data_IF_280914402019
#
_entry.id   IF_280914402019
#
_cell.length_a   1.000
_cell.length_b   1.000
_cell.length_c   1.000
_cell.angle_alpha   90.00
_cell.angle_beta   90.00
_cell.angle_gamma   90.00
#
_symmetry.space_group_name_H-M   'P 1'
#
loop_
_entity.id
_entity.type
_entity.pdbx_description
1 polymer ?
#
# COMPACT_ATOMS: atom_id res chain seq x y z
N UNK A 1 0.52 -72.88 22.35
CA UNK A 1 1.83 -71.52 22.96
C UNK A 1 0.28 -70.36 22.94
N UNK A 2 -0.19 -70.53 23.65
CA UNK A 2 -0.44 -68.80 24.35
C UNK A 2 -0.46 -67.68 23.99
N UNK A 3 -1.46 -67.26 23.87
CA UNK A 3 -2.16 -66.23 24.68
C UNK A 3 -2.09 -64.63 23.81
N UNK A 4 -2.95 -63.70 23.70
CA UNK A 4 -4.00 -63.51 24.04
C UNK A 4 -5.03 -62.43 23.73
N UNK A 5 -6.28 -62.03 23.57
CA UNK A 5 -7.21 -60.86 23.05
C UNK A 5 -6.97 -59.43 23.89
N UNK A 6 -7.41 -58.61 23.57
CA UNK A 6 -8.49 -57.46 24.23
C UNK A 6 -8.55 -56.23 22.51
N UNK A 7 -9.42 -56.52 22.71
CA UNK A 7 -10.40 -55.76 23.00
C UNK A 7 -10.27 -54.01 23.62
N UNK A 8 -10.30 -53.26 22.42
CA UNK A 8 -10.33 -51.69 22.87
C UNK A 8 -11.61 -51.40 23.28
N UNK A 9 -11.66 -50.51 24.61
CA UNK A 9 -12.61 -49.80 25.19
C UNK A 9 -11.94 -48.18 24.86
N UNK A 10 -13.42 -47.81 24.48
CA UNK A 10 -12.82 -45.80 24.69
C UNK A 10 -12.42 -45.46 25.50
N UNK A 11 -11.71 -44.05 25.14
CA UNK A 11 -11.72 -42.89 25.90
C UNK A 11 -11.47 -41.69 24.83
N UNK A 12 -12.64 -41.50 24.50
CA UNK A 12 -12.36 -39.96 23.75
C UNK A 12 -11.84 -38.95 24.39
N UNK A 13 -11.01 -38.65 24.53
CA UNK A 13 -10.63 -36.86 24.93
C UNK A 13 -11.14 -36.27 23.78
N UNK A 14 -12.17 -35.30 23.68
CA UNK A 14 -12.54 -34.51 22.97
C UNK A 14 -12.21 -33.44 23.86
N UNK A 15 -10.50 -32.65 23.25
CA UNK A 15 -9.65 -31.37 23.59
C UNK A 15 -10.73 -30.81 22.52
N UNK A 16 -11.63 -30.00 22.83
CA UNK A 16 -12.55 -28.72 22.32
C UNK A 16 -11.29 -27.95 21.35
N UNK A 17 -10.82 -27.82 20.48
CA UNK A 17 -10.08 -26.61 20.24
C UNK A 17 -11.22 -25.51 20.09
N UNK A 18 -10.77 -23.72 20.33
CA UNK A 18 -11.56 -23.16 20.02
C UNK A 18 -12.26 -23.35 18.60
N UNK A 19 -13.35 -23.42 18.04
CA UNK A 19 -13.90 -22.89 17.01
C UNK A 19 -13.44 -21.84 16.49
N UNK A 20 -12.31 -21.69 15.19
CA UNK A 20 -11.91 -19.84 14.89
C UNK A 20 -13.67 -19.61 14.57
N UNK A 21 -13.77 -18.41 15.04
CA UNK A 21 -14.99 -17.56 15.11
C UNK A 21 -15.16 -17.15 13.05
N UNK A 22 -16.00 -18.05 13.13
CA UNK A 22 -16.46 -18.05 10.83
C UNK A 22 -16.29 -16.34 10.80
N UNK A 23 -15.31 -16.37 10.27
CA UNK A 23 -15.74 -14.89 9.48
C UNK A 23 -16.96 -14.89 8.39
N UNK A 24 -18.05 -13.72 9.21
CA UNK A 24 -19.40 -13.62 8.77
C UNK A 24 -19.24 -13.23 7.40
N UNK A 25 -19.83 -14.23 6.90
CA UNK A 25 -20.22 -13.82 4.76
C UNK A 25 -20.27 -12.37 5.10
N UNK A 26 -19.32 -11.30 4.57
CA UNK A 26 -20.06 -9.91 4.03
C UNK A 26 -20.81 -9.67 3.39
N UNK A 27 -21.76 -9.52 3.37
CA UNK A 27 -23.25 -9.38 3.01
C UNK A 27 -22.68 -8.38 1.43
N UNK A 28 -22.93 -9.08 0.44
CA UNK A 28 -22.57 -8.42 -1.16
C UNK A 28 -23.76 -7.98 -1.84
N UNK A 29 -24.16 -6.61 -0.68
CA UNK A 29 -24.31 -5.16 -1.89
C UNK A 29 -23.18 -4.73 -2.18
N UNK A 30 -22.74 -4.61 -3.53
CA UNK A 30 -21.93 -3.94 -3.86
C UNK A 30 -22.24 -2.54 -3.19
N UNK A 31 -22.04 -1.62 -2.34
CA UNK A 31 -21.89 -0.99 -2.31
C UNK A 31 -21.80 0.16 -3.33
N UNK A 32 -22.16 1.04 -3.85
CA UNK A 32 -21.51 2.03 -4.41
C UNK A 32 -20.67 2.34 -4.11
N UNK A 33 -19.26 2.65 -5.33
CA UNK A 33 -17.83 2.81 -4.86
C UNK A 33 -17.39 3.87 -3.85
N UNK A 34 -18.34 3.56 -2.58
CA UNK A 34 -17.94 4.97 -1.56
C UNK A 34 -16.82 4.25 -1.20
N UNK A 35 -15.62 5.04 -1.05
CA UNK A 35 -15.05 5.15 -0.33
C UNK A 35 -14.91 6.26 1.15
N UNK A 36 -15.10 5.48 2.14
CA UNK A 36 -14.67 6.48 3.77
C UNK A 36 -13.53 6.79 3.52
N UNK A 37 -13.36 7.71 4.55
CA UNK A 37 -11.54 8.35 5.17
C UNK A 37 -12.03 9.06 5.94
N UNK A 38 -11.40 8.42 7.54
CA UNK A 38 -11.98 9.10 8.71
C UNK A 38 -10.69 9.92 9.22
N UNK A 39 -10.25 11.13 9.39
CA UNK A 39 -8.78 11.50 10.18
C UNK A 39 -8.74 11.17 11.16
N UNK A 40 -7.80 10.33 11.77
CA UNK A 40 -7.29 9.58 13.00
C UNK A 40 -6.41 10.94 13.54
N UNK A 41 -6.48 10.85 15.01
CA UNK A 41 -5.24 11.46 15.82
C UNK A 41 -4.00 10.49 16.83
N UNK A 42 -3.33 10.80 16.57
CA UNK A 42 -2.00 9.87 17.43
C UNK A 42 -1.59 8.96 16.34
N UNK A 43 -1.69 9.41 15.28
CA UNK A 43 -0.43 8.15 14.30
C UNK A 43 0.50 8.66 14.39
N UNK A 44 1.61 8.17 14.42
CA UNK A 44 2.90 7.80 14.42
C UNK A 44 3.88 7.78 13.21
N UNK A 45 4.26 8.77 13.06
CA UNK A 45 4.93 9.06 11.47
C UNK A 45 6.32 7.45 10.91
N UNK A 46 6.41 7.14 10.19
CA UNK A 46 7.32 6.23 9.92
C UNK A 46 8.78 6.89 9.56
N UNK A 47 10.40 6.41 9.75
CA UNK A 47 11.09 6.59 8.89
C UNK A 47 10.77 7.72 7.88
N UNK A 48 11.26 8.83 7.45
CA UNK A 48 11.28 9.73 6.27
C UNK A 48 9.52 9.67 5.65
N UNK A 49 8.82 9.63 5.98
CA UNK A 49 7.39 9.76 6.22
C UNK A 49 6.96 11.66 6.18
N UNK A 50 6.43 11.44 5.10
CA UNK A 50 6.13 13.19 4.85
C UNK A 50 4.64 12.85 5.34
N UNK A 51 4.24 14.36 5.92
CA UNK A 51 3.05 14.52 6.50
C UNK A 51 2.34 14.80 5.61
N UNK A 52 2.34 15.18 4.33
CA UNK A 52 1.50 15.32 3.68
C UNK A 52 1.87 14.90 1.89
N UNK A 53 1.72 14.65 1.34
CA UNK A 53 1.72 14.89 -0.39
C UNK A 53 2.39 13.45 -0.48
N UNK A 54 3.18 13.51 -1.52
CA UNK A 54 3.27 11.70 -2.36
C UNK A 54 4.61 12.33 -2.89
N UNK A 55 5.80 11.39 -1.82
CA UNK A 55 7.27 11.82 -3.19
C UNK A 55 7.39 11.21 -4.33
N UNK A 56 7.72 11.81 -5.67
CA UNK A 56 7.89 11.42 -6.57
C UNK A 56 9.05 10.67 -7.26
N UNK A 57 8.85 9.78 -7.79
CA UNK A 57 10.53 8.61 -7.91
C UNK A 57 10.05 8.14 -9.21
N UNK A 58 11.24 7.60 -10.05
CA UNK A 58 11.13 7.04 -11.43
C UNK A 58 12.48 5.77 -11.61
N UNK A 59 12.11 4.71 -12.23
CA UNK A 59 13.07 3.83 -12.79
C UNK A 59 13.32 4.42 -14.45
N UNK A 60 14.84 4.94 -14.30
CA UNK A 60 15.12 5.28 -15.79
C UNK A 60 16.27 4.93 -16.00
N UNK A 61 17.27 4.17 -15.61
CA UNK A 61 18.54 3.37 -15.85
C UNK A 61 18.28 2.73 -17.06
N UNK A 62 17.12 1.86 -17.70
CA UNK A 62 16.97 1.33 -18.85
C UNK A 62 16.52 2.53 -20.17
N UNK A 63 16.45 3.40 -20.08
CA UNK A 63 15.77 4.01 -20.87
C UNK A 63 17.07 4.21 -21.74
N UNK A 64 16.81 4.39 -23.27
CA UNK A 64 17.73 3.87 -24.05
C UNK A 64 17.92 5.56 -24.80
N UNK A 65 16.75 6.23 -25.00
CA UNK A 65 16.43 7.79 -24.77
C UNK A 65 17.73 8.35 -24.46
N UNK A 66 17.59 8.44 -23.09
CA UNK A 66 17.71 9.26 -21.88
C UNK A 66 19.58 8.66 -21.37
N UNK A 67 19.51 7.42 -21.66
CA UNK A 67 20.63 7.27 -21.40
C UNK A 67 21.14 6.50 -19.84
N UNK A 68 19.75 6.60 -19.33
CA UNK A 68 19.68 6.46 -17.37
C UNK A 68 19.83 8.03 -16.88
N UNK A 69 19.97 8.51 -17.62
CA UNK A 69 20.11 10.18 -17.20
C UNK A 69 19.10 10.54 -16.41
N UNK A 70 18.90 11.10 -15.15
CA UNK A 70 18.14 11.45 -13.90
C UNK A 70 17.91 12.96 -14.51
N UNK A 71 18.72 13.63 -14.62
CA UNK A 71 18.44 15.19 -14.69
C UNK A 71 18.14 15.77 -16.64
N UNK A 72 18.48 14.88 -17.25
CA UNK A 72 17.86 14.58 -18.45
C UNK A 72 15.45 14.41 -18.38
N UNK A 73 15.96 13.11 -17.77
CA UNK A 73 14.35 12.75 -17.16
C UNK A 73 13.76 14.03 -16.87
N UNK A 74 14.86 14.61 -15.49
CA UNK A 74 13.86 15.93 -14.62
C UNK A 74 13.82 16.81 -15.91
N UNK A 75 14.54 17.21 -17.21
CA UNK A 75 14.50 18.10 -17.78
C UNK A 75 12.94 18.03 -18.75
N UNK A 76 12.84 16.51 -19.16
CA UNK A 76 11.39 15.93 -20.13
C UNK A 76 10.77 16.13 -19.64
N UNK A 77 10.47 15.90 -18.03
CA UNK A 77 9.04 15.44 -17.74
C UNK A 77 8.72 16.87 -16.74
N UNK A 78 9.77 17.78 -16.65
CA UNK A 78 9.75 19.39 -16.04
C UNK A 78 9.40 19.53 -14.58
N UNK A 79 9.61 18.32 -14.12
CA UNK A 79 10.23 18.06 -12.69
C UNK A 79 11.12 17.62 -12.21
N UNK A 80 11.13 17.91 -10.85
CA UNK A 80 12.38 17.15 -10.16
C UNK A 80 11.95 16.15 -9.60
N UNK A 81 12.26 14.82 -9.90
CA UNK A 81 11.77 13.65 -8.93
C UNK A 81 12.73 13.43 -7.65
N UNK A 82 12.08 13.02 -6.67
CA UNK A 82 12.70 13.10 -5.13
C UNK A 82 13.75 11.43 -4.68
N UNK A 83 13.40 10.92 -5.70
CA UNK A 83 14.07 9.52 -5.93
C UNK A 83 14.03 8.77 -7.07
N UNK A 84 15.19 8.06 -7.25
CA UNK A 84 15.49 7.39 -8.60
C UNK A 84 15.97 5.90 -7.75
N UNK A 85 15.21 4.71 -8.75
CA UNK A 85 16.04 3.03 -8.06
C UNK A 85 16.70 2.76 -9.07
N UNK A 86 17.37 1.44 -8.50
CA UNK A 86 18.27 0.82 -9.18
C UNK A 86 18.29 -0.65 -8.55
N UNK A 87 18.10 -1.38 -9.40
CA UNK A 87 18.51 -2.92 -8.77
C UNK A 87 19.90 -3.04 -8.83
N UNK A 88 19.89 -3.88 -7.84
CA UNK A 88 21.04 -4.63 -7.41
C UNK A 88 21.23 -5.74 -6.80
N UNK A 89 22.08 -6.37 -7.60
CA UNK A 89 22.17 -8.11 -7.17
C UNK A 89 22.51 -8.14 -5.52
N UNK A 90 22.20 -9.15 -5.39
CA UNK A 90 23.14 -9.35 -3.80
C UNK A 90 23.89 -9.83 -4.04
N UNK A 91 25.24 -9.49 -3.33
CA UNK A 91 26.92 -10.28 -3.82
C UNK A 91 27.60 -9.34 -4.30
N UNK A 92 26.53 -8.11 -5.16
CA UNK A 92 27.38 -7.33 -6.17
C UNK A 92 28.01 -6.02 -5.40
N UNK A 93 28.89 -5.34 -5.97
CA UNK A 93 29.56 -4.02 -5.34
C UNK A 93 28.71 -3.00 -5.29
N UNK A 94 28.88 -2.22 -3.72
CA UNK A 94 28.07 -0.93 -3.63
C UNK A 94 28.16 -0.13 -5.28
N UNK A 95 26.81 0.62 -5.68
CA UNK A 95 27.06 0.86 -6.73
C UNK A 95 27.25 2.43 -6.79
N UNK A 96 28.54 3.33 -6.22
CA UNK A 96 29.22 4.52 -5.76
C UNK A 96 28.52 5.46 -7.06
N UNK A 97 29.16 5.13 -8.07
CA UNK A 97 29.07 5.90 -9.33
C UNK A 97 27.41 6.39 -9.25
N UNK A 98 26.62 5.68 -9.16
CA UNK A 98 25.03 5.64 -9.08
C UNK A 98 24.57 6.67 -7.86
N UNK A 99 25.12 6.51 -6.40
CA UNK A 99 24.99 7.39 -6.04
C UNK A 99 25.46 8.59 -5.96
N UNK A 100 27.15 9.04 -6.22
CA UNK A 100 27.29 10.26 -6.61
C UNK A 100 26.27 11.17 -7.52
N UNK A 101 25.66 10.54 -8.75
CA UNK A 101 24.50 11.03 -9.86
C UNK A 101 23.69 11.10 -8.88
N UNK A 102 22.70 10.15 -7.88
CA UNK A 102 21.40 10.69 -7.43
C UNK A 102 21.85 12.43 -5.93
N UNK A 103 23.28 12.25 -5.43
CA UNK A 103 23.74 13.66 -4.99
C UNK A 103 23.75 15.07 -5.97
N UNK A 104 24.10 14.89 -7.02
CA UNK A 104 23.87 15.82 -8.26
C UNK A 104 22.62 16.04 -8.53
N UNK A 105 21.90 15.08 -8.97
CA UNK A 105 20.56 15.55 -8.77
C UNK A 105 19.48 15.89 -7.67
N UNK A 106 20.24 15.62 -6.33
CA UNK A 106 19.67 16.00 -5.49
C UNK A 106 18.40 15.26 -4.61
N UNK A 107 18.57 14.01 -5.17
CA UNK A 107 17.22 12.71 -4.99
C UNK A 107 18.17 11.56 -4.10
N UNK A 108 16.99 10.78 -3.67
CA UNK A 108 17.20 9.87 -2.49
C UNK A 108 17.30 9.11 -3.26
N UNK A 109 18.27 7.56 -2.60
CA UNK A 109 18.15 6.43 -3.08
C UNK A 109 17.09 5.66 -3.04
N UNK A 110 16.35 4.51 -4.17
CA UNK A 110 15.94 3.49 -3.70
C UNK A 110 16.71 2.67 -4.55
N UNK A 111 17.16 1.47 -3.38
CA UNK A 111 17.98 0.11 -3.60
C UNK A 111 17.21 -0.71 -4.05
N UNK A 112 16.55 -1.13 -5.12
CA UNK A 112 16.39 -2.54 -5.22
C UNK A 112 17.36 -4.13 -5.25
N UNK A 113 17.20 -4.50 -4.03
CA UNK A 113 18.42 -5.45 -3.72
C UNK A 113 17.84 -6.80 -3.58
N UNK A 114 18.61 -7.52 -4.58
CA UNK A 114 18.10 -8.61 -4.97
C UNK A 114 18.84 -10.25 -4.83
N UNK A 115 18.45 -10.86 -4.05
CA UNK A 115 19.35 -12.09 -3.77
C UNK A 115 19.21 -13.14 -4.62
N UNK A 116 19.59 -12.85 -6.15
CA UNK A 116 19.05 -13.61 -7.42
C UNK A 116 19.54 -15.12 -7.11
N UNK A 117 20.31 -15.46 -6.47
CA UNK A 117 20.97 -17.07 -6.00
C UNK A 117 20.14 -17.69 -4.92
N UNK A 118 18.82 -16.97 -4.59
CA UNK A 118 18.45 -17.35 -3.43
C UNK A 118 19.00 -16.70 -1.61
N UNK A 119 18.04 -17.21 -0.80
CA UNK A 119 18.19 -16.95 0.03
C UNK A 119 19.42 -16.94 1.28
N UNK A 120 19.90 -18.42 0.85
CA UNK A 120 21.29 -18.68 1.22
C UNK A 120 22.56 -17.86 1.33
N UNK A 121 22.72 -17.16 0.58
CA UNK A 121 23.53 -16.26 0.45
C UNK A 121 23.50 -14.82 1.30
N UNK A 122 22.45 -14.96 1.83
CA UNK A 122 22.21 -13.35 3.04
C UNK A 122 22.77 -14.13 4.16
N UNK A 123 23.73 -13.71 4.48
CA UNK A 123 23.95 -13.95 5.96
C UNK A 123 24.87 -12.47 6.42
N UNK A 124 24.77 -12.80 7.72
CA UNK A 124 24.94 -11.47 8.22
C UNK A 124 26.98 -11.28 8.34
N UNK A 125 27.64 -11.03 7.32
CA UNK A 125 29.23 -11.14 6.93
C UNK A 125 29.67 -9.65 6.78
N UNK A 126 30.80 -9.57 6.47
CA UNK A 126 31.37 -8.25 6.35
C UNK A 126 30.68 -7.78 4.78
N UNK A 127 30.56 -8.48 3.94
CA UNK A 127 29.27 -8.37 2.51
C UNK A 127 28.16 -7.13 3.07
N UNK A 128 27.43 -7.94 3.89
CA UNK A 128 26.23 -7.10 4.37
C UNK A 128 26.46 -5.54 4.94
N UNK A 129 27.24 -5.90 6.05
CA UNK A 129 27.73 -5.18 6.95
C UNK A 129 28.41 -3.76 6.10
N UNK A 130 29.39 -4.23 5.47
CA UNK A 130 29.98 -3.51 4.48
C UNK A 130 29.39 -2.46 4.02
N UNK A 131 28.01 -2.95 3.47
CA UNK A 131 27.35 -2.27 2.01
C UNK A 131 26.40 -1.16 3.28
N UNK A 132 25.71 -2.41 4.44
CA UNK A 132 25.12 -0.89 4.98
C UNK A 132 25.90 0.25 5.95
N UNK A 133 27.49 0.10 6.04
CA UNK A 133 28.16 1.27 6.21
C UNK A 133 28.12 2.33 4.95
N UNK A 134 28.06 1.36 4.11
CA UNK A 134 28.36 2.07 3.05
C UNK A 134 27.10 3.29 2.76
N UNK A 135 26.04 2.94 2.78
CA UNK A 135 24.57 3.10 2.83
C UNK A 135 24.27 4.49 3.80
N UNK A 136 24.76 4.56 5.05
CA UNK A 136 25.40 5.43 5.97
C UNK A 136 26.11 6.33 5.52
N UNK A 137 27.11 6.09 5.29
CA UNK A 137 28.42 6.50 4.43
C UNK A 137 27.83 7.88 2.96
N UNK A 138 26.67 7.19 2.55
CA UNK A 138 26.18 7.91 1.06
C UNK A 138 25.29 9.43 1.78
N UNK A 139 24.81 9.43 3.36
CA UNK A 139 24.76 10.81 3.10
C UNK A 139 23.18 11.39 3.12
N UNK A 140 22.51 10.36 1.97
CA UNK A 140 21.20 10.87 1.92
C UNK A 140 20.32 9.87 2.05
N UNK A 141 18.89 9.88 1.99
CA UNK A 141 17.66 9.31 2.37
C UNK A 141 18.48 7.57 1.49
N UNK A 142 17.79 6.56 2.07
CA UNK A 142 17.67 5.48 1.40
C UNK A 142 16.58 4.65 1.67
N UNK A 143 15.74 4.04 -0.15
CA UNK A 143 14.86 2.90 0.51
C UNK A 143 15.30 1.82 0.29
N UNK A 144 15.76 1.17 1.12
CA UNK A 144 16.01 -0.42 0.94
C UNK A 144 14.78 -1.02 0.49
N UNK A 145 14.62 -1.68 -0.43
CA UNK A 145 13.46 -2.84 -1.23
C UNK A 145 15.03 -4.12 -1.29
N UNK A 146 14.85 -4.84 -0.36
CA UNK A 146 15.22 -6.18 -0.33
C UNK A 146 14.37 -7.44 -0.57
N UNK A 147 14.75 -7.84 -1.37
CA UNK A 147 13.66 -9.52 -2.24
C UNK A 147 12.76 -9.01 -2.39
N UNK A 148 12.17 -7.92 -3.13
CA UNK A 148 10.48 -8.07 -3.50
C UNK A 148 10.38 -8.89 -4.47
N UNK A 149 8.41 -8.79 -4.24
CA UNK A 149 7.82 -10.11 -5.01
C UNK A 149 8.00 -10.55 -4.58
N UNK A 150 8.49 -11.53 -3.60
CA UNK A 150 8.31 -12.98 -2.96
C UNK A 150 7.46 -13.84 -2.74
N UNK A 151 6.30 -13.01 -3.48
CA UNK A 151 5.12 -13.55 -2.76
C UNK A 151 4.47 -14.22 -4.40
N UNK A 152 4.88 -13.63 -5.57
CA UNK A 152 5.00 -14.86 -6.62
C UNK A 152 5.85 -16.50 -6.56
N UNK A 153 6.16 -17.14 -7.72
CA UNK A 153 6.77 -18.01 -7.85
C UNK A 153 7.70 -17.78 -8.92
N UNK A 154 8.07 -16.91 -9.62
CA UNK A 154 9.11 -16.32 -10.25
C UNK A 154 10.73 -15.33 -9.76
N UNK A 155 10.84 -15.59 -8.27
CA UNK A 155 12.12 -14.72 -7.79
C UNK A 155 12.19 -16.58 -7.14
N UNK A 156 14.11 -16.44 -6.84
CA UNK A 156 14.65 -17.46 -6.40
C UNK A 156 14.49 -16.95 -4.73
N UNK A 157 13.71 -16.46 -3.96
CA UNK A 157 13.07 -16.39 -2.85
C UNK A 157 12.00 -16.36 -2.44
N UNK A 158 10.65 -16.94 -3.61
CA UNK A 158 9.44 -16.98 -3.01
C UNK A 158 9.62 -18.56 -2.96
N UNK A 159 8.49 -19.22 -2.32
CA UNK A 159 8.26 -20.25 -1.82
C UNK A 159 8.59 -20.83 -0.15
N UNK A 160 9.08 -20.40 0.51
CA UNK A 160 10.00 -20.63 1.86
C UNK A 160 9.65 -19.18 2.41
N UNK A 161 8.32 -19.10 3.43
CA UNK A 161 8.09 -17.83 3.83
C UNK A 161 8.71 -17.74 5.03
N UNK A 162 9.20 -18.67 5.80
CA UNK A 162 9.52 -18.77 7.23
C UNK A 162 11.13 -18.30 7.06
N UNK A 163 11.94 -18.70 6.15
CA UNK A 163 12.94 -18.50 5.37
C UNK A 163 13.67 -16.67 4.95
N UNK A 164 12.50 -16.78 4.20
CA UNK A 164 12.17 -15.24 4.04
C UNK A 164 12.27 -13.90 4.91
N UNK A 165 11.45 -14.60 5.94
CA UNK A 165 11.07 -13.55 7.16
C UNK A 165 12.04 -13.57 8.05
N UNK A 166 12.89 -14.63 8.56
CA UNK A 166 14.10 -14.76 8.76
C UNK A 166 15.35 -14.20 8.54
N UNK A 167 15.41 -14.06 6.80
CA UNK A 167 16.52 -13.14 6.42
C UNK A 167 16.19 -11.80 6.55
N UNK A 168 14.39 -11.31 6.03
CA UNK A 168 14.27 -10.21 5.88
C UNK A 168 14.83 -9.50 7.71
N UNK A 169 14.57 -10.34 8.76
CA UNK A 169 14.84 -9.75 9.60
C UNK A 169 16.08 -9.16 10.34
N UNK A 170 17.05 -10.36 9.63
CA UNK A 170 18.53 -10.30 9.90
C UNK A 170 19.44 -9.28 8.89
N UNK A 171 18.28 -8.89 7.70
CA UNK A 171 18.91 -7.52 6.68
C UNK A 171 18.45 -6.09 7.93
N UNK A 172 17.34 -6.26 8.11
CA UNK A 172 17.01 -5.26 8.90
C UNK A 172 17.85 -5.07 10.15
N UNK A 173 18.14 -5.68 10.94
CA UNK A 173 18.81 -5.17 12.42
C UNK A 173 20.20 -5.24 11.77
N UNK A 174 20.53 -5.31 10.97
CA UNK A 174 22.17 -4.58 10.57
C UNK A 174 22.11 -3.39 9.60
N UNK A 175 20.64 -3.07 9.22
CA UNK A 175 20.06 -1.66 8.82
C UNK A 175 20.14 -1.10 10.15
N UNK A 176 19.56 -1.60 10.99
CA UNK A 176 19.42 -0.68 12.31
C UNK A 176 20.55 -0.01 13.01
N UNK A 177 22.24 -1.34 13.13
CA UNK A 177 22.76 -1.18 13.55
C UNK A 177 23.90 -0.46 13.01
N UNK A 178 24.26 -0.53 11.59
CA UNK A 178 25.11 -0.11 10.85
C UNK A 178 24.60 1.49 10.40
N UNK A 179 23.17 1.42 9.93
CA UNK A 179 22.67 2.44 8.14
C UNK A 179 20.96 2.45 8.88
N UNK A 180 20.53 3.58 10.08
CA UNK A 180 19.40 3.58 10.62
C UNK A 180 19.29 4.78 9.88
N UNK A 181 19.55 5.68 8.64
CA UNK A 181 18.75 6.51 8.09
C UNK A 181 18.40 5.62 6.72
N UNK A 182 18.64 3.66 6.75
CA UNK A 182 17.84 3.05 5.82
C UNK A 182 16.08 3.00 6.14
N UNK A 183 15.16 3.16 5.14
CA UNK A 183 13.85 2.81 5.07
C UNK A 183 13.98 1.24 5.17
N UNK A 184 13.74 0.41 5.50
CA UNK A 184 12.93 -0.86 5.13
C UNK A 184 12.02 -1.14 4.61
N UNK A 185 11.83 -1.24 3.25
CA UNK A 185 10.39 -0.80 2.30
C UNK A 185 10.38 -2.38 2.13
N UNK A 186 9.16 -3.38 2.67
CA UNK A 186 8.69 -4.61 2.12
C UNK A 186 7.75 -4.43 1.07
N UNK A 187 7.87 -4.96 -0.10
CA UNK A 187 7.68 -4.60 -1.25
C UNK A 187 7.04 -5.88 -1.63
N UNK A 188 5.73 -5.93 -2.32
CA UNK A 188 4.93 -7.56 -3.01
C UNK A 188 4.42 -6.71 -4.26
N UNK A 189 4.56 -7.63 -5.27
CA UNK A 189 3.98 -7.50 -6.30
C UNK A 189 1.81 -7.72 -5.89
N UNK A 190 0.88 -6.84 -6.82
CA UNK A 190 -0.19 -6.34 -6.18
C UNK A 190 -0.96 -8.35 -6.18
N UNK A 191 0.01 -9.31 -7.35
CA UNK A 191 -0.69 -10.85 -7.23
C UNK A 191 0.04 -11.74 -7.02
N UNK A 192 0.07 -13.27 -6.38
CA UNK A 192 -1.72 -13.42 -6.00
C UNK A 192 -1.46 -12.34 -4.51
N UNK A 193 -2.53 -12.18 -4.31
CA UNK A 193 -2.64 -11.67 -2.93
C UNK A 193 -2.68 -12.71 -1.86
N UNK A 194 -3.12 -13.94 -2.01
CA UNK A 194 -3.50 -14.92 -0.89
C UNK A 194 -2.19 -15.16 -0.51
N UNK A 195 -0.94 -15.05 -0.94
CA UNK A 195 0.31 -15.13 -0.13
C UNK A 195 1.22 -14.20 0.38
N UNK A 196 0.70 -13.06 -0.01
CA UNK A 196 1.24 -11.64 0.83
C UNK A 196 1.37 -11.95 2.33
N UNK A 197 0.16 -12.00 2.72
CA UNK A 197 0.41 -12.00 4.07
C UNK A 197 1.68 -13.10 4.82
N UNK A 198 1.49 -14.29 4.31
CA UNK A 198 2.80 -15.19 4.57
C UNK A 198 4.33 -15.12 4.91
N UNK A 199 4.47 -13.61 4.25
CA UNK A 199 6.03 -13.31 4.41
C UNK A 199 6.07 -11.86 4.93
N UNK A 200 4.98 -11.52 5.96
CA UNK A 200 5.33 -10.11 6.16
C UNK A 200 5.48 -10.28 7.89
N UNK A 201 7.15 -9.60 7.58
CA UNK A 201 7.91 -9.94 9.08
C UNK A 201 7.78 -9.40 10.07
N UNK A 202 6.54 -8.71 10.15
CA UNK A 202 6.14 -7.98 11.39
C UNK A 202 6.80 -6.53 11.43
N UNK A 203 5.30 -5.89 11.87
CA UNK A 203 5.48 -3.93 12.44
C UNK A 203 6.73 -3.79 12.37
N UNK A 204 7.44 -4.32 13.63
CA UNK A 204 9.27 -3.99 13.76
C UNK A 204 9.81 -3.60 12.94
N UNK A 205 10.08 -5.13 11.56
CA UNK A 205 10.91 -4.70 10.61
C UNK A 205 10.54 -4.15 9.50
N UNK A 206 9.95 -3.60 9.24
CA UNK A 206 9.34 -3.15 8.18
C UNK A 206 8.89 -1.24 8.50
N UNK A 207 9.56 -0.47 7.78
CA UNK A 207 9.05 1.22 8.16
C UNK A 207 8.37 1.64 6.60
N UNK A 208 8.53 0.90 5.90
CA UNK A 208 7.10 0.89 4.41
C UNK A 208 6.85 -0.52 3.79
N UNK A 209 5.34 0.13 3.49
CA UNK A 209 4.79 -0.89 2.50
C UNK A 209 4.50 -1.42 1.16
N UNK A 210 5.51 -1.64 0.43
CA UNK A 210 5.37 -1.28 -1.33
C UNK A 210 4.81 -2.40 -1.68
N UNK A 211 4.20 -1.71 -2.59
CA UNK A 211 3.67 -2.75 -3.67
C UNK A 211 3.91 -2.16 -5.53
N UNK A 212 4.16 -3.41 -6.28
CA UNK A 212 4.61 -3.10 -7.67
C UNK A 212 3.01 -3.45 -8.17
N UNK A 213 2.84 -2.45 -9.46
CA UNK A 213 2.05 -2.65 -10.04
C UNK A 213 2.11 -2.25 -11.69
N UNK A 214 1.64 -3.16 -12.43
CA UNK A 214 1.48 -2.68 -13.95
C UNK A 214 0.22 -2.84 -14.71
N UNK A 215 -0.30 -1.98 -15.11
CA UNK A 215 -1.24 -1.95 -16.44
C UNK A 215 -0.81 -2.38 -17.79
N UNK A 216 -1.12 -3.55 -17.79
CA UNK A 216 -0.81 -4.38 -19.43
C UNK A 216 -2.29 -4.51 -20.24
N UNK A 217 -2.05 -4.75 -21.37
CA UNK A 217 -3.37 -4.55 -22.52
C UNK A 217 -3.66 -6.49 -22.02
N UNK A 218 -2.65 -7.82 -21.98
CA UNK A 218 -2.59 -8.72 -21.93
C UNK A 218 -1.95 -9.61 -20.72
N UNK A 219 -2.23 -10.17 -19.84
CA UNK A 219 -1.31 -10.56 -19.37
C UNK A 219 -0.49 -11.78 -19.74
N UNK A 220 0.80 -12.45 -19.40
CA UNK A 220 1.54 -13.47 -19.84
C UNK A 220 1.81 -13.78 -21.40
N UNK A 221 1.68 -12.44 -22.21
CA UNK A 221 1.81 -12.67 -23.25
C UNK A 221 0.79 -13.40 -24.38
N UNK A 222 -0.53 -13.64 -23.92
CA UNK A 222 -1.74 -14.30 -24.40
C UNK A 222 -2.88 -13.05 -24.76
N UNK A 223 -3.28 -13.60 -25.83
CA UNK A 223 -4.43 -12.92 -26.37
C UNK A 223 -5.63 -12.83 -25.83
N UNK A 224 -5.65 -14.23 -25.39
CA UNK A 224 -6.70 -14.67 -24.38
C UNK A 224 -6.93 -14.35 -22.88
N UNK A 225 -6.22 -13.58 -22.65
CA UNK A 225 -5.51 -12.91 -21.43
C UNK A 225 -5.66 -11.77 -21.23
N UNK A 226 -7.07 -11.62 -22.14
CA UNK A 226 -6.94 -9.81 -21.79
C UNK A 226 -6.93 -9.03 -20.56
N UNK A 227 -6.68 -7.95 -20.00
CA UNK A 227 -5.91 -7.34 -18.92
C UNK A 227 -6.57 -6.11 -18.73
N UNK A 228 -6.69 -5.59 -19.88
CA UNK A 228 -7.33 -4.03 -19.91
C UNK A 228 -8.37 -3.56 -19.29
N UNK A 229 -9.32 -4.36 -18.56
CA UNK A 229 -9.93 -3.68 -17.86
C UNK A 229 -9.86 -3.58 -16.19
N UNK A 230 -8.80 -4.20 -16.03
CA UNK A 230 -7.89 -3.46 -14.62
C UNK A 230 -7.76 -2.10 -14.40
N UNK A 231 -8.51 -1.84 -13.10
CA UNK A 231 -8.27 -0.33 -12.41
C UNK A 231 -7.23 -0.21 -11.96
N UNK A 232 -5.52 0.48 -11.86
CA UNK A 232 -4.57 0.24 -11.13
C UNK A 232 -5.24 0.97 -10.08
N UNK A 233 -6.08 1.21 -9.45
CA UNK A 233 -6.30 1.41 -8.21
C UNK A 233 -6.79 0.23 -7.40
N UNK A 234 -7.27 -0.31 -8.16
CA UNK A 234 -7.98 -1.69 -7.44
C UNK A 234 -6.95 -2.74 -7.58
N UNK A 235 -5.63 -2.49 -7.89
CA UNK A 235 -4.78 -3.19 -7.93
C UNK A 235 -3.41 -2.86 -6.33
N UNK A 236 -4.48 -1.90 -6.05
CA UNK A 236 -3.27 -1.43 -5.04
C UNK A 236 -4.74 -1.60 -3.76
N UNK A 237 -5.62 -1.70 -3.49
CA UNK A 237 -6.63 -1.87 -2.74
C UNK A 237 -6.06 -2.94 -1.77
N UNK A 238 -5.96 -4.17 -1.85
CA UNK A 238 -5.73 -4.96 -0.67
C UNK A 238 -4.30 -4.66 -0.22
N UNK A 239 -3.40 -4.22 -0.58
CA UNK A 239 -2.23 -3.51 0.57
C UNK A 239 -2.53 -2.58 0.86
N UNK A 240 -3.04 -1.47 0.32
CA UNK A 240 -3.40 -0.24 0.97
C UNK A 240 -4.32 -0.79 2.40
N UNK A 241 -5.68 -1.40 1.61
CA UNK A 241 -6.25 -2.23 3.23
C UNK A 241 -6.01 -2.92 4.37
N UNK A 242 -4.85 -3.65 3.94
CA UNK A 242 -4.23 -4.03 4.83
C UNK A 242 -3.25 -3.53 6.16
N UNK A 243 -2.45 -2.66 5.27
CA UNK A 243 -1.13 -1.89 5.79
C UNK A 243 -1.17 -0.12 6.18
N UNK A 244 -2.23 0.34 5.62
CA UNK A 244 -2.22 2.08 5.57
C UNK A 244 -1.93 2.71 7.03
N UNK A 245 -3.25 1.91 7.55
CA UNK A 245 -3.35 2.21 9.15
C UNK A 245 -2.42 2.27 10.14
N UNK A 246 -1.16 1.38 9.58
CA UNK A 246 -0.15 1.69 10.25
C UNK A 246 1.23 1.49 9.48
N UNK A 247 1.46 1.38 8.20
CA UNK A 247 2.30 1.70 7.51
C UNK A 247 2.37 2.81 6.32
N UNK A 248 3.23 3.87 6.05
CA UNK A 248 3.06 4.65 4.84
C UNK A 248 3.26 3.21 3.62
N UNK A 249 2.25 3.94 2.78
CA UNK A 249 2.41 3.04 1.28
C UNK A 249 3.44 3.30 0.29
N UNK A 250 4.11 2.75 -0.39
CA UNK A 250 5.04 3.25 -1.36
C UNK A 250 4.64 2.33 -2.47
N UNK A 251 4.35 2.85 -3.73
CA UNK A 251 3.65 2.26 -5.28
C UNK A 251 5.32 1.93 -5.63
N UNK A 252 6.05 1.19 -5.28
CA UNK A 252 7.34 0.77 -5.62
C UNK A 252 7.81 1.10 -6.95
N UNK A 253 6.65 0.35 -7.88
CA UNK A 253 6.84 0.34 -9.44
C UNK A 253 5.58 0.59 -10.32
N UNK A 254 5.35 1.64 -10.93
CA UNK A 254 4.28 1.61 -11.46
C UNK A 254 4.53 1.84 -13.11
N UNK A 255 3.82 1.20 -14.25
CA UNK A 255 4.00 1.75 -15.08
C UNK A 255 2.45 1.18 -16.31
N UNK A 256 2.24 1.87 -17.37
CA UNK A 256 1.23 1.06 -17.74
C UNK A 256 1.63 1.31 -19.38
N UNK A 257 1.29 -0.30 -20.25
CA UNK A 257 1.97 -0.41 -21.54
C UNK A 257 1.43 0.56 -22.71
N UNK A 258 1.83 1.20 -23.30
CA UNK A 258 1.63 1.99 -24.92
C UNK A 258 2.02 1.05 -25.60
N UNK A 259 2.75 -0.46 -25.54
CA UNK A 259 3.42 -1.08 -26.93
C UNK A 259 3.21 -2.45 -26.13
N UNK A 260 2.66 -3.26 -27.06
CA UNK A 260 3.03 -4.93 -26.67
C UNK A 260 3.00 -5.75 -28.42
N UNK A 261 3.84 -6.80 -27.77
CA UNK A 261 4.34 -7.75 -29.05
C UNK A 261 3.44 -8.62 -29.14
N UNK A 262 2.29 -8.76 -28.37
CA UNK A 262 1.63 -9.97 -27.89
C UNK A 262 0.53 -9.76 -29.25
N UNK A 263 -0.07 -8.44 -30.04
CA UNK A 263 -0.76 -8.57 -30.79
C UNK A 263 -0.17 -7.17 -31.74
N UNK A 264 1.47 -6.57 -30.94
CA UNK A 264 2.34 -5.72 -32.61
C UNK A 264 1.44 -4.54 -32.24
N UNK A 265 0.71 -4.01 -31.55
CA UNK A 265 -0.11 -2.83 -31.72
C UNK A 265 0.44 -1.65 -30.72
N UNK A 266 -0.06 -0.43 -30.51
CA UNK A 266 0.54 0.52 -29.86
C UNK A 266 -1.05 0.65 -29.11
N UNK A 267 -1.03 1.40 -27.75
CA UNK A 267 -2.09 1.87 -26.98
C UNK A 267 -2.20 2.79 -25.93
N UNK A 268 -1.49 3.94 -26.90
CA UNK A 268 -1.22 5.55 -25.91
C UNK A 268 -2.45 6.02 -24.82
N UNK A 269 -3.79 5.74 -26.02
CA UNK A 269 -4.89 6.59 -24.73
C UNK A 269 -5.38 5.06 -23.98
N UNK A 270 -4.89 3.72 -23.96
CA UNK A 270 -4.72 3.49 -22.64
C UNK A 270 -4.24 3.20 -21.61
N UNK A 271 -2.69 3.55 -21.97
CA UNK A 271 -1.50 4.42 -20.93
C UNK A 271 -1.41 5.65 -20.26
N UNK A 272 -2.27 6.58 -21.49
CA UNK A 272 -2.85 7.69 -21.00
C UNK A 272 -3.95 7.74 -19.44
N UNK A 273 -5.01 6.84 -19.68
CA UNK A 273 -6.10 7.05 -19.21
C UNK A 273 -5.35 6.21 -17.84
N UNK A 274 -4.64 5.12 -17.63
CA UNK A 274 -3.97 4.42 -16.53
C UNK A 274 -3.19 5.47 -15.80
N UNK A 275 -2.47 6.20 -16.58
CA UNK A 275 -1.34 6.74 -15.62
C UNK A 275 -2.33 8.08 -15.45
N UNK A 276 -3.21 8.60 -16.00
CA UNK A 276 -4.05 9.99 -15.33
C UNK A 276 -4.92 8.96 -13.88
N UNK A 277 -5.40 7.72 -14.23
CA UNK A 277 -6.45 6.90 -13.36
C UNK A 277 -5.08 7.06 -12.06
N UNK A 278 -4.50 6.43 -12.55
CA UNK A 278 -3.45 6.00 -10.75
C UNK A 278 -3.34 7.65 -10.42
N UNK A 279 -2.31 8.31 -10.93
CA UNK A 279 -2.06 9.74 -9.85
C UNK A 279 -3.10 10.62 -9.90
N UNK A 280 -4.14 10.98 -10.58
CA UNK A 280 -5.41 11.51 -9.94
C UNK A 280 -5.89 10.71 -8.38
N UNK A 281 -6.36 9.47 -8.60
CA UNK A 281 -6.74 8.63 -7.79
C UNK A 281 -6.05 8.53 -6.66
N UNK A 282 -4.68 8.30 -6.43
CA UNK A 282 -3.75 8.52 -5.26
C UNK A 282 -3.79 9.83 -4.47
N UNK A 283 -3.85 10.81 -4.99
CA UNK A 283 -4.27 12.41 -4.20
C UNK A 283 -5.05 12.51 -3.43
N UNK A 284 -6.24 11.56 -3.54
CA UNK A 284 -7.41 11.64 -3.26
C UNK A 284 -8.44 10.96 -2.51
N UNK A 285 -8.07 9.47 -2.79
CA UNK A 285 -8.53 8.17 -2.26
C UNK A 285 -7.62 7.37 -1.20
N UNK A 286 -6.04 7.91 -1.83
CA UNK A 286 -5.53 7.09 -1.16
C UNK A 286 -3.96 7.69 -0.60
N UNK A 287 -4.93 8.91 0.45
CA UNK A 287 -3.80 9.85 1.39
C UNK A 287 -2.49 9.06 2.25
N UNK A 288 -2.72 7.70 2.61
CA UNK A 288 -1.58 7.06 2.77
C UNK A 288 -0.61 6.57 1.70
N UNK A 289 -0.91 6.68 0.31
CA UNK A 289 0.44 6.62 -0.31
C UNK A 289 1.30 7.77 -0.19
N UNK A 290 2.25 7.21 0.16
CA UNK A 290 3.43 8.15 0.93
C UNK A 290 4.35 8.76 -0.55
N UNK A 291 4.75 7.63 -1.32
CA UNK A 291 5.59 7.40 -2.22
C UNK A 291 5.25 6.64 -3.77
N UNK A 292 5.25 7.14 -4.79
CA UNK A 292 4.97 6.60 -6.06
C UNK A 292 6.19 6.69 -6.98
N UNK A 293 6.57 5.21 -7.74
CA UNK A 293 8.01 5.44 -8.56
C UNK A 293 7.32 5.23 -10.25
N UNK A 294 7.60 5.33 -11.30
CA UNK A 294 7.17 5.58 -12.46
C UNK A 294 8.37 4.55 -12.98
N UNK A 295 8.18 3.04 -13.56
CA UNK A 295 8.97 2.30 -14.29
C UNK A 295 9.30 2.64 -15.47
N UNK A 296 9.86 3.44 -16.23
CA UNK A 296 10.08 3.99 -17.73
C UNK A 296 11.19 3.29 -18.17
N UNK A 297 10.36 2.06 -19.03
CA UNK A 297 11.40 0.75 -19.28
C UNK A 297 10.66 0.76 -20.72
N UNK A 298 11.56 0.59 -21.52
CA UNK A 298 11.08 -0.20 -22.49
C UNK A 298 11.90 -1.37 -22.60
N UNK A 299 10.97 -2.59 -22.38
CA UNK A 299 11.19 -4.17 -22.02
C UNK A 299 11.69 -4.54 -23.26
N UNK A 300 11.43 -4.23 -24.58
CA UNK A 300 12.00 -4.79 -25.83
C UNK A 300 13.34 -4.81 -25.79
N UNK A 301 13.87 -3.60 -25.54
CA UNK A 301 15.13 -3.41 -25.34
C UNK A 301 15.60 -3.99 -24.64
N UNK A 302 15.21 -4.03 -23.22
CA UNK A 302 16.44 -4.12 -22.32
C UNK A 302 15.99 -5.25 -20.87
N UNK A 303 15.08 -5.91 -21.29
CA UNK A 303 14.54 -7.13 -20.83
C UNK A 303 14.89 -8.03 -21.21
N UNK A 304 15.44 -9.20 -20.36
CA UNK A 304 15.88 -10.69 -20.81
C UNK A 304 15.03 -11.22 -21.71
N UNK A 305 15.49 -11.94 -22.60
CA UNK A 305 14.61 -13.18 -23.67
C UNK A 305 13.51 -13.53 -22.80
N UNK A 306 12.32 -13.54 -23.28
CA UNK A 306 10.95 -13.99 -22.70
C UNK A 306 9.85 -13.17 -22.25
N UNK A 307 11.24 -11.85 -21.56
CA UNK A 307 10.68 -10.74 -21.04
C UNK A 307 10.14 -9.45 -21.29
N UNK A 308 10.43 -9.42 -22.99
CA UNK A 308 10.40 -8.73 -23.87
C UNK A 308 8.97 -8.08 -24.97
N UNK A 309 8.32 -8.12 -23.89
CA UNK A 309 6.78 -7.96 -24.15
C UNK A 309 6.23 -6.90 -24.15
N UNK A 310 6.04 -5.51 -23.77
CA UNK A 310 5.76 -4.51 -23.07
C UNK A 310 6.55 -3.14 -23.39
N UNK A 311 6.13 -1.78 -23.68
CA UNK A 311 6.80 -0.63 -23.75
C UNK A 311 6.07 -0.23 -22.43
N UNK A 312 7.03 0.26 -21.64
CA UNK A 312 6.30 1.28 -20.22
C UNK A 312 7.57 2.84 -20.57
N UNK A 313 8.07 2.88 -21.30
CA UNK A 313 8.65 4.31 -21.75
C UNK A 313 7.69 5.51 -21.99
N UNK A 314 7.51 6.39 -21.11
CA UNK A 314 6.99 7.42 -21.00
C UNK A 314 7.67 8.00 -22.06
N UNK A 315 9.40 8.21 -22.14
CA UNK A 315 9.98 9.51 -22.64
C UNK A 315 10.07 9.01 -24.18
N UNK A 316 9.70 7.85 -25.28
CA UNK A 316 9.80 6.88 -26.27
C UNK A 316 8.12 8.12 -27.14
N UNK A 317 7.67 8.70 -26.34
CA UNK A 317 6.19 9.31 -26.52
C UNK A 317 5.55 10.53 -25.88
N UNK A 318 5.60 11.60 -26.94
CA UNK A 318 5.79 12.93 -26.10
C UNK A 318 3.71 12.63 -26.03
N UNK A 319 3.17 12.45 -26.02
CA UNK A 319 1.70 12.46 -25.73
C UNK A 319 1.89 11.87 -24.58
N UNK A 320 2.32 10.59 -23.57
CA UNK A 320 2.57 10.13 -23.08
C UNK A 320 3.36 11.24 -21.83
N UNK A 321 4.36 11.46 -22.27
CA UNK A 321 5.11 12.26 -21.72
C UNK A 321 4.24 12.99 -21.35
N UNK A 322 3.78 14.53 -21.91
CA UNK A 322 2.99 15.32 -22.11
C UNK A 322 1.75 15.15 -20.49
N UNK A 323 1.32 13.96 -21.17
CA UNK A 323 0.33 13.70 -19.76
C UNK A 323 0.88 13.60 -18.48
N UNK A 324 2.48 12.63 -18.51
CA UNK A 324 2.82 12.60 -17.25
C UNK A 324 3.15 13.93 -16.44
N UNK A 325 3.71 14.99 -16.98
CA UNK A 325 4.54 16.21 -16.93
C UNK A 325 3.43 16.77 -16.20
N UNK A 326 2.18 16.85 -17.20
CA UNK A 326 0.60 18.02 -16.42
C UNK A 326 0.40 17.14 -15.08
N UNK A 327 0.32 15.63 -15.06
CA UNK A 327 -0.38 15.10 -13.37
C UNK A 327 1.01 15.34 -12.54
N UNK A 328 1.83 15.38 -12.62
CA UNK A 328 3.06 15.27 -12.00
C UNK A 328 4.01 17.03 -11.15
N UNK A 329 2.94 18.27 -12.05
CA UNK A 329 3.03 19.26 -11.83
C UNK A 329 2.42 19.57 -10.48
N UNK A 330 1.03 19.18 -10.16
CA UNK A 330 0.45 19.33 -8.67
C UNK A 330 1.42 19.13 -7.55
N UNK A 331 1.41 19.80 -7.04
CA UNK A 331 2.34 20.24 -5.46
C UNK A 331 2.00 18.65 -4.51
N UNK A 332 1.15 18.04 -4.43
CA UNK A 332 0.90 16.95 -4.32
C UNK A 332 2.36 15.98 -4.42
N UNK A 333 2.68 16.26 -5.24
CA UNK A 333 3.63 15.61 -5.98
C UNK A 333 5.06 16.11 -5.30
N UNK A 334 5.57 15.46 -4.38
CA UNK A 334 6.82 16.25 -3.77
C UNK A 334 8.11 15.46 -4.33
N UNK A 335 8.70 16.86 -4.74
CA UNK A 335 10.45 16.77 -5.30
C UNK A 335 11.68 16.56 -4.82
N UNK A 336 11.55 16.34 -3.22
CA UNK A 336 12.45 16.58 -2.13
C UNK A 336 12.07 15.47 -1.33
N UNK A 337 13.09 14.68 -0.32
CA UNK A 337 12.51 14.34 0.77
C UNK A 337 13.04 14.79 1.74
N UNK A 338 11.37 14.94 2.67
CA UNK A 338 11.70 15.74 4.32
C UNK A 338 12.89 15.39 4.86
N UNK A 339 12.42 16.49 6.18
CA UNK A 339 13.67 15.52 7.25
C UNK A 339 12.94 14.02 7.85
N UNK A 340 13.46 13.68 8.65
CA UNK A 340 13.14 12.30 9.14
C UNK A 340 12.14 13.11 10.31
N UNK A 341 11.39 12.62 10.29
CA UNK A 341 10.25 12.86 11.59
C UNK A 341 9.67 12.04 11.96
N UNK A 342 10.01 10.52 11.97
CA UNK A 342 9.84 9.03 12.66
C UNK A 342 9.71 8.97 14.11
N UNK A 343 8.39 8.92 14.60
CA UNK A 343 7.82 9.33 15.89
C UNK A 343 6.95 10.17 16.20
N UNK A 344 7.38 11.27 15.58
CA UNK A 344 6.38 12.51 15.16
C UNK A 344 4.62 12.12 15.44
N UNK A 345 4.21 12.56 16.39
CA UNK A 345 2.58 12.32 16.46
C UNK A 345 1.96 13.81 15.20
N UNK A 346 1.35 13.30 14.32
CA UNK A 346 0.08 13.61 13.33
C UNK A 346 -1.36 13.41 12.99
N UNK A 347 -2.16 13.80 12.40
CA UNK A 347 -3.38 13.77 12.02
C UNK A 347 -3.07 12.90 10.77
N UNK A 348 -3.86 11.96 10.34
CA UNK A 348 -3.71 11.64 9.01
C UNK A 348 -5.68 10.73 8.57
N UNK A 349 -5.56 11.10 7.70
CA UNK A 349 -6.79 10.55 6.57
C UNK A 349 -6.75 9.17 6.75
N UNK A 350 -7.41 8.11 7.15
CA UNK A 350 -7.25 6.89 7.22
C UNK A 350 -8.05 5.97 6.66
N UNK A 351 -8.81 5.12 5.75
CA UNK A 351 -9.23 4.42 4.70
C UNK A 351 -10.37 3.83 5.95
N UNK A 352 -11.64 3.96 5.81
CA UNK A 352 -12.28 2.96 7.07
C UNK A 352 -12.61 1.59 5.61
N UNK A 353 -11.93 0.65 5.63
CA UNK A 353 -12.04 -0.69 5.38
C UNK A 353 -13.73 -1.58 5.54
N UNK A 354 -14.05 -1.68 6.26
CA UNK A 354 -14.83 -2.36 6.99
C UNK A 354 -16.14 -2.14 8.27
N UNK A 355 -16.93 -1.83 8.37
CA UNK A 355 -18.16 -1.38 9.32
C UNK A 355 -18.78 0.19 8.82
N UNK A 356 -18.59 -0.02 7.60
CA UNK A 356 -19.57 1.15 6.64
C UNK A 356 -20.97 0.23 6.21
N UNK A 357 -22.50 0.33 6.36
CA UNK A 357 -23.58 0.18 5.93
C UNK A 357 -23.90 1.43 5.57
N UNK A 358 -24.62 1.35 3.96
CA UNK A 358 -25.90 2.47 3.54
C UNK A 358 -26.65 1.91 3.55
N UNK A 359 -27.64 2.71 3.79
CA UNK A 359 -28.89 2.56 3.75
C UNK A 359 -29.69 3.94 3.37
N UNK A 360 -30.43 3.80 1.93
CA UNK A 360 -31.35 4.63 1.54
C UNK A 360 -30.42 5.89 1.60
N UNK A 361 -29.42 5.68 1.04
CA UNK A 361 -28.00 6.98 0.82
C UNK A 361 -27.96 7.52 2.21
N UNK A 362 -28.39 7.01 3.28
CA UNK A 362 -27.66 7.51 4.56
C UNK A 362 -26.60 6.25 5.21
N UNK A 363 -25.87 6.60 5.51
CA UNK A 363 -24.17 6.10 5.43
C UNK A 363 -24.61 6.06 7.40
N UNK A 364 -24.39 4.55 8.00
CA UNK A 364 -23.91 4.40 9.16
C UNK A 364 -22.61 3.56 9.37
N UNK A 365 -21.95 4.02 10.27
CA UNK A 365 -20.38 3.02 10.92
C UNK A 365 -20.82 2.25 12.08
N UNK A 366 -19.72 1.60 11.89
CA UNK A 366 -20.08 0.10 13.11
C UNK A 366 -19.70 1.08 14.68
N UNK A 367 -19.91 0.53 15.78
CA UNK A 367 -19.29 0.70 17.02
C UNK A 367 -17.85 1.16 16.90
N UNK A 368 -16.95 -0.39 16.25
CA UNK A 368 -15.74 -0.58 15.87
C UNK A 368 -15.22 1.00 15.20
N UNK A 369 -16.06 1.35 14.63
CA UNK A 369 -14.97 2.34 13.87
C UNK A 369 -14.96 3.29 14.77
N UNK A 370 -16.13 3.52 15.41
CA UNK A 370 -15.92 4.73 16.12
C UNK A 370 -14.85 4.46 16.76
N UNK A 371 -14.72 3.21 17.65
CA UNK A 371 -13.64 2.84 18.93
C UNK A 371 -12.32 3.21 17.64
N UNK A 372 -11.89 2.50 17.13
CA UNK A 372 -10.24 2.39 16.46
C UNK A 372 -10.43 4.24 15.74
N UNK A 373 -11.36 4.39 14.69
CA UNK A 373 -10.60 5.97 13.98
C UNK A 373 -11.16 6.64 14.88
N UNK A 374 -12.12 6.99 15.61
CA UNK A 374 -12.34 8.09 16.33
C UNK A 374 -11.55 8.13 18.06
N UNK A 375 -11.40 7.28 18.48
CA UNK A 375 -11.07 7.22 19.49
C UNK A 375 -11.97 7.07 20.45
N UNK A 376 -13.16 6.58 19.90
CA UNK A 376 -14.48 7.40 20.93
C UNK A 376 -14.92 5.96 22.02
N UNK A 377 -15.37 5.64 22.71
CA UNK A 377 -16.11 4.50 23.76
C UNK A 377 -17.50 4.52 23.09
N UNK A 378 -18.22 3.55 23.08
CA UNK A 378 -19.75 3.15 23.02
C UNK A 378 -20.11 1.90 23.73
N UNK A 379 -21.41 2.79 24.28
CA UNK A 379 -21.82 1.68 25.36
C UNK A 379 -23.33 1.79 24.97
N UNK A 380 -23.76 0.51 25.10
CA UNK A 380 -24.98 -0.15 24.83
C UNK A 380 -25.80 -0.53 25.40
N UNK A 381 -27.09 0.06 26.02
CA UNK A 381 -27.88 0.12 27.02
C UNK A 381 -29.26 -0.32 26.50
N UNK A 382 -29.76 -1.72 26.50
CA UNK A 382 -30.49 -2.66 26.48
C UNK A 382 -31.92 -2.41 26.49
N UNK A 383 -31.96 -1.79 27.92
CA UNK A 383 -33.05 -1.71 28.78
C UNK A 383 -33.71 -0.29 28.44
N UNK A 384 -33.30 0.75 27.87
CA UNK A 384 -33.31 1.67 27.79
C UNK A 384 -32.96 1.70 25.73
N UNK A 385 -33.12 0.80 25.04
CA UNK A 385 -32.65 1.09 23.84
C UNK A 385 -32.00 2.04 23.47
N UNK A 386 -30.61 2.11 24.25
CA UNK A 386 -30.03 3.86 23.73
C UNK A 386 -28.71 3.01 23.63
N UNK A 387 -28.32 3.68 22.46
CA UNK A 387 -25.71 3.88 22.31
C UNK A 387 -25.92 5.03 23.06
N UNK A 388 -24.64 5.29 23.86
CA UNK A 388 -24.11 5.98 24.27
C UNK A 388 -22.87 6.06 23.34
N UNK A 389 -22.02 7.29 22.93
CA UNK A 389 -20.73 7.19 22.31
C UNK A 389 -20.43 8.42 23.18
N UNK A 390 -18.81 8.60 23.12
CA UNK A 390 -18.23 9.52 24.00
C UNK A 390 -17.09 9.60 23.45
N UNK A 391 -16.25 11.09 23.57
CA UNK A 391 -14.75 11.31 23.33
C UNK A 391 -14.48 12.45 23.97
N UNK A 392 -13.46 11.89 24.74
CA UNK A 392 -13.33 13.34 25.93
C UNK A 392 -14.70 13.95 26.52
N UNK A 393 -14.36 15.09 26.77
CA UNK A 393 -15.85 15.77 27.05
C UNK A 393 -17.31 15.38 26.18
N UNK A 394 -17.00 15.51 24.85
CA UNK A 394 -18.11 15.21 24.43
C UNK A 394 -18.72 13.86 24.43
N UNK A 395 -20.16 13.97 24.00
CA UNK A 395 -20.96 12.78 24.16
C UNK A 395 -22.32 13.01 23.30
N UNK A 396 -22.87 12.00 23.22
CA UNK A 396 -24.22 11.52 22.53
C UNK A 396 -25.19 10.34 22.82
N UNK A 397 -26.70 10.60 23.07
CA UNK A 397 -27.11 9.33 22.98
C UNK A 397 -27.72 9.24 22.00
N UNK A 398 -27.83 7.99 21.30
CA UNK A 398 -28.77 7.80 20.34
C UNK A 398 -29.63 6.47 20.46
N UNK A 399 -31.15 6.58 20.00
CA UNK A 399 -31.73 5.79 20.67
C UNK A 399 -31.85 4.46 19.18
N UNK A 400 -32.40 3.34 19.72
CA UNK A 400 -31.67 1.93 18.85
C UNK A 400 -33.23 1.77 18.36
N UNK A 401 -33.57 1.80 16.66
CA UNK A 401 -34.33 1.00 16.23
C UNK A 401 -34.24 -0.24 15.83
N UNK A 402 -35.00 -0.86 15.52
CA UNK A 402 -35.06 -1.94 14.58
C UNK A 402 -34.30 -1.86 13.09
N UNK A 403 -33.22 -3.02 12.34
CA UNK A 403 -33.29 -2.83 11.16
C UNK A 403 -33.76 -2.80 10.15
N UNK A 404 -35.17 -2.71 10.42
CA UNK A 404 -35.75 -3.18 9.27
C UNK A 404 -36.83 -1.90 9.65
N UNK A 405 -36.94 -1.22 10.77
CA UNK A 405 -37.17 0.11 10.57
C UNK A 405 -36.26 1.19 10.11
N UNK A 406 -35.08 1.27 10.13
CA UNK A 406 -34.09 1.83 9.33
C UNK A 406 -34.41 1.83 7.52
N UNK A 407 -34.32 0.33 7.08
CA UNK A 407 -35.10 0.23 6.14
C UNK A 407 -36.01 0.84 5.94
N UNK A 408 -37.04 1.02 6.66
CA UNK A 408 -38.61 1.87 5.91
C UNK A 408 -38.25 3.48 6.01
N UNK A 409 -37.32 4.08 6.69
CA UNK A 409 -36.14 5.36 6.47
C UNK A 409 -36.52 5.70 8.14
N UNK A 410 -36.73 4.96 9.42
CA UNK A 410 -36.63 5.29 10.32
C UNK A 410 -35.10 5.85 10.89
N UNK A 411 -35.21 7.54 11.79
CA UNK A 411 -34.05 7.56 12.10
C UNK A 411 -34.04 7.14 13.66
N UNK A 412 -32.39 6.79 13.58
CA UNK A 412 -31.87 6.40 15.00
C UNK A 412 -30.67 5.43 14.61
N UNK A 413 -29.74 4.73 15.66
CA UNK A 413 -28.96 3.48 15.39
C UNK A 413 -29.64 2.35 15.27
N UNK A 414 -29.08 1.35 14.65
CA UNK A 414 -29.32 0.06 15.04
C UNK A 414 -28.57 -1.15 15.53
N UNK A 415 -29.21 -2.28 15.78
CA UNK A 415 -27.98 -3.08 16.27
C UNK A 415 -28.16 -4.43 14.81
N UNK A 416 -27.28 -5.03 14.58
CA UNK A 416 -27.03 -6.12 13.55
C UNK A 416 -25.96 -7.34 13.79
N UNK A 417 -26.35 -8.37 14.20
CA UNK A 417 -25.44 -9.48 14.31
C UNK A 417 -24.90 -9.34 15.59
N UNK A 418 -25.31 -8.33 15.96
CA UNK A 418 -24.57 -7.97 18.27
C UNK A 418 -23.51 -6.54 17.59
N UNK A 419 -23.52 -6.22 16.52
CA UNK A 419 -22.89 -4.76 16.33
C UNK A 419 -23.39 -3.57 16.45
N UNK A 420 -23.64 -2.50 16.94
CA UNK A 420 -23.81 -1.38 16.59
C UNK A 420 -23.40 -0.67 15.91
N UNK A 421 -24.70 -0.32 14.86
CA UNK A 421 -24.30 0.95 13.75
C UNK A 421 -24.77 2.26 13.83
N UNK A 422 -24.11 3.10 13.87
CA UNK A 422 -24.66 4.86 13.76
C UNK A 422 -24.66 5.49 13.00
N UNK A 423 -25.62 6.14 12.48
CA UNK A 423 -25.87 7.17 11.60
C UNK A 423 -24.93 7.86 11.74
N UNK A 424 -23.73 7.80 10.23
CA UNK A 424 -22.27 8.47 10.58
C UNK A 424 -21.96 10.24 10.48
N UNK A 425 -23.14 11.00 10.09
CA UNK A 425 -23.17 12.89 10.42
C UNK A 425 -23.35 13.03 11.82
N UNK A 426 -24.39 12.08 12.60
CA UNK A 426 -25.02 12.62 13.93
C UNK A 426 -23.55 11.63 14.59
N UNK A 427 -23.05 10.99 14.46
CA UNK A 427 -22.09 10.29 15.35
C UNK A 427 -20.69 11.50 15.21
N UNK A 428 -20.44 11.81 13.87
CA UNK A 428 -19.17 12.55 13.78
C UNK A 428 -19.65 13.46 14.18
N UNK A 429 -20.31 14.58 13.93
CA UNK A 429 -20.98 15.94 14.63
C UNK A 429 -20.97 15.87 16.17
N UNK A 430 -21.54 15.05 17.08
CA UNK A 430 -21.43 14.18 18.51
C UNK A 430 -19.86 14.70 18.75
N UNK A 431 -19.14 13.94 18.10
CA UNK A 431 -17.50 13.73 18.21
C UNK A 431 -16.69 14.56 17.98
N UNK A 432 -17.11 15.58 17.27
CA UNK A 432 -16.41 16.92 17.38
C UNK A 432 -15.63 16.65 15.56
N UNK A 433 -16.30 16.08 14.81
CA UNK A 433 -15.95 15.82 13.44
C UNK A 433 -16.82 16.44 12.05
N UNK A 434 -16.52 16.68 11.15
CA UNK A 434 -17.18 17.01 10.29
C UNK A 434 -17.62 15.94 9.07
N UNK A 435 -18.31 16.30 8.72
CA UNK A 435 -18.54 15.47 7.13
C UNK A 435 -18.59 15.93 5.93
N UNK A 436 -17.60 15.61 5.02
CA UNK A 436 -17.64 16.02 3.54
C UNK A 436 -18.14 14.70 2.76
N UNK A 437 -18.67 15.12 1.49
CA UNK A 437 -18.89 14.71 0.43
C UNK A 437 -18.38 15.09 -1.02
N UNK A 438 -17.24 14.43 -1.54
CA UNK A 438 -16.95 14.24 -2.86
C UNK A 438 -17.95 13.52 -3.68
N UNK A 439 -18.55 14.11 -4.42
CA UNK A 439 -19.43 13.52 -5.43
C UNK A 439 -18.82 12.71 -7.12
N UNK A 440 -17.47 13.68 -7.28
CA UNK A 440 -16.59 12.92 -8.58
C UNK A 440 -15.81 11.78 -8.08
N UNK A 441 -15.66 11.86 -7.01
CA UNK A 441 -14.32 10.50 -6.45
C UNK A 441 -15.32 9.45 -5.61
N UNK A 442 -16.79 10.00 -5.21
CA UNK A 442 -17.69 9.10 -4.48
C UNK A 442 -16.81 9.14 -3.10
N UNK A 443 -16.28 9.84 -2.08
CA UNK A 443 -15.45 10.02 -1.29
C UNK A 443 -16.14 10.79 -0.66
N UNK A 444 -15.56 10.12 0.98
CA UNK A 444 -16.44 10.25 2.19
C UNK A 444 -15.34 11.16 3.13
N UNK A 445 -15.14 12.39 3.32
CA UNK A 445 -13.95 12.41 4.54
C UNK A 445 -14.34 13.05 5.59
N UNK A 446 -14.28 12.38 6.72
CA UNK A 446 -14.77 12.32 8.03
C UNK A 446 -13.48 13.34 8.85
N UNK A 447 -13.30 14.59 8.93
CA UNK A 447 -12.11 16.04 9.30
C UNK A 447 -12.66 15.92 10.86
N UNK A 448 -11.43 16.32 11.83
CA UNK A 448 -11.68 16.93 13.09
C UNK A 448 -12.15 17.99 12.29
N UNK A 449 -13.11 18.92 13.30
CA UNK A 449 -13.81 20.17 13.15
C UNK A 449 -13.41 21.47 13.45
N UNK A 450 -11.95 21.19 14.02
CA UNK A 450 -10.74 22.45 14.62
C UNK A 450 -9.91 22.40 12.93
N UNK A 451 -9.93 22.02 12.34
CA UNK A 451 -9.03 21.49 10.57
C UNK A 451 -9.89 22.84 10.09
N UNK A 452 -9.00 24.42 10.14
CA UNK A 452 -9.44 25.51 9.01
C UNK A 452 -8.19 25.83 8.44
#
# INVERSE_FOLDING_TARGET
MMRLKFVIWGLIFLLAWPVPAKAEPAFKQKPQDIRVLIEVEGYKLAKYEPVEGTYLGAYVYQDTLIKGDMKEFNRLTGKKHASFFLYVGYGQKFPQWWIDQLKEVGAAAHIAWEPNKGLDQVKDDEYLRGFARKLKEAGIPVFLRFASEMNGDWTAYSGDPKKYIEKWRLVHDVMEQEAPNVMMVWTVFTFPQSTIIKYYPGDEYVDWVGVNIYNVVYHNNNIKHKASHEDPLELLDYVYDTFSMRKPIQISEYGATHYTVTDGKYYEDFAIQKITRMYNGIKTRYPRVKSIFYFNVNNLANAPEGRRINNYAITDNKRILGTYSELIEDPHFLSDIGPNLEGRTDRELMHVRDGVHIVKGKIFVSSRVLKEYMKASVNWDSKKKQITIKKGERSAVLNVVSYANVLRGAKGAFTLKGTSYLPLREAADALGYRVMWDNSEKLIKVVLADRT
#
